data_IF_211621158835
#
_entry.id   IF_211621158835
#
_cell.length_a   1.000
_cell.length_b   1.000
_cell.length_c   1.000
_cell.angle_alpha   90.00
_cell.angle_beta   90.00
_cell.angle_gamma   90.00
#
_symmetry.space_group_name_H-M   'P 1'
#
loop_
_entity.id
_entity.type
_entity.pdbx_description
1 polymer ?
#
# COMPACT_ATOMS: atom_id res chain seq x y z
N UNK A 1 11.23 6.74 92.40
CA UNK A 1 10.85 6.43 91.24
C UNK A 1 12.02 6.40 90.16
N UNK A 2 12.31 5.36 89.38
CA UNK A 2 13.23 5.28 88.78
C UNK A 2 13.51 5.70 87.07
N UNK A 3 14.89 5.79 86.74
CA UNK A 3 14.76 6.63 85.45
C UNK A 3 14.89 5.52 84.47
N UNK A 4 14.64 6.38 82.90
CA UNK A 4 15.41 5.64 82.19
C UNK A 4 15.27 7.04 80.94
N UNK A 5 16.66 6.88 80.70
CA UNK A 5 17.09 7.42 78.94
C UNK A 5 16.63 6.69 77.94
N UNK A 6 15.97 7.43 76.96
CA UNK A 6 15.51 6.22 75.75
C UNK A 6 16.12 7.71 74.50
N UNK A 7 17.20 6.95 73.61
CA UNK A 7 18.08 7.93 72.35
C UNK A 7 17.52 6.73 71.44
N UNK A 8 17.17 7.12 70.23
CA UNK A 8 16.30 6.37 69.64
C UNK A 8 17.28 6.94 68.09
N UNK A 9 18.34 6.50 67.47
CA UNK A 9 18.73 6.18 66.53
C UNK A 9 17.65 5.74 65.40
N UNK A 10 18.41 5.95 64.62
CA UNK A 10 18.69 5.48 62.76
C UNK A 10 17.74 5.94 61.66
N UNK A 11 18.19 6.76 60.84
CA UNK A 11 18.06 6.76 59.63
C UNK A 11 17.80 5.92 58.63
N UNK A 12 16.54 6.27 58.20
CA UNK A 12 15.87 5.37 56.95
C UNK A 12 16.58 5.36 55.71
N UNK A 13 17.38 3.86 55.26
CA UNK A 13 18.71 4.02 54.14
C UNK A 13 17.09 3.58 53.18
N UNK A 14 17.19 4.36 51.84
CA UNK A 14 16.59 3.84 50.93
C UNK A 14 17.66 2.67 50.50
N UNK A 15 17.40 1.98 50.05
CA UNK A 15 18.25 0.43 49.65
C UNK A 15 18.51 0.60 47.83
N UNK A 16 19.84 1.55 47.45
CA UNK A 16 20.00 1.40 46.12
C UNK A 16 19.73 -0.30 45.48
N UNK A 17 19.12 -0.05 44.02
CA UNK A 17 19.07 -1.48 43.41
C UNK A 17 20.38 -1.48 42.81
N UNK A 18 20.77 -3.35 43.05
CA UNK A 18 22.04 -3.46 42.66
C UNK A 18 22.08 -3.47 41.40
N UNK A 19 23.73 -3.00 41.25
CA UNK A 19 23.83 -3.26 39.76
C UNK A 19 24.39 -4.50 39.30
N UNK A 20 23.27 -4.87 38.52
CA UNK A 20 23.90 -6.15 37.45
C UNK A 20 24.88 -5.97 36.35
N UNK A 21 26.17 -6.07 37.04
CA UNK A 21 27.35 -6.01 36.23
C UNK A 21 27.65 -7.30 36.14
N UNK A 22 27.31 -8.63 35.85
CA UNK A 22 27.79 -9.95 35.36
C UNK A 22 27.39 -10.93 34.41
N UNK A 23 27.38 -9.86 33.25
CA UNK A 23 27.56 -10.78 31.81
C UNK A 23 28.42 -9.48 30.82
N UNK A 24 29.05 -10.15 29.79
CA UNK A 24 29.70 -9.37 29.69
C UNK A 24 29.37 -8.73 27.87
N UNK A 25 27.89 -7.85 28.30
CA UNK A 25 27.51 -7.30 27.80
C UNK A 25 27.71 -5.41 27.43
N UNK A 26 29.36 -5.42 26.26
CA UNK A 26 30.14 -4.16 26.76
C UNK A 26 29.17 -3.53 25.30
N UNK A 27 27.99 -3.97 25.05
CA UNK A 27 27.08 -2.83 24.03
C UNK A 27 26.36 -1.58 24.82
N UNK A 28 27.01 -0.25 24.24
CA UNK A 28 26.88 0.70 24.97
C UNK A 28 25.48 1.32 23.98
N UNK A 29 25.09 0.45 23.44
CA UNK A 29 23.16 0.76 22.90
C UNK A 29 21.89 0.29 24.29
N UNK A 30 21.26 0.51 24.47
CA UNK A 30 20.17 0.75 25.50
C UNK A 30 19.50 -0.93 24.85
N UNK A 31 19.11 -1.48 25.58
CA UNK A 31 18.26 -2.57 25.57
C UNK A 31 16.78 -2.36 25.23
N UNK A 32 16.06 -3.40 24.31
CA UNK A 32 15.26 -3.00 23.79
C UNK A 32 14.17 -2.89 24.69
N UNK A 33 13.94 -1.38 24.74
CA UNK A 33 12.42 -0.72 25.46
C UNK A 33 11.20 -1.30 25.44
N UNK A 34 10.66 -1.51 26.14
CA UNK A 34 8.94 -1.89 26.34
C UNK A 34 8.56 -0.69 25.74
N UNK A 35 8.77 -0.47 24.56
CA UNK A 35 7.90 0.66 23.77
C UNK A 35 6.54 0.72 24.38
N UNK A 36 5.43 2.48 23.65
CA UNK A 36 3.88 2.12 23.55
C UNK A 36 3.48 1.21 22.99
N UNK A 37 2.77 0.50 24.07
CA UNK A 37 1.90 -0.42 23.72
C UNK A 37 0.64 -0.14 22.17
N UNK A 38 0.96 -1.35 21.23
CA UNK A 38 0.62 -0.99 19.93
C UNK A 38 -0.94 -0.69 20.22
N UNK A 39 -1.63 0.44 19.62
CA UNK A 39 -2.79 0.83 19.64
C UNK A 39 -4.07 0.34 18.90
N UNK A 40 -3.10 -0.60 17.72
CA UNK A 40 -4.27 -1.25 16.72
C UNK A 40 -3.37 -2.59 16.14
N UNK A 41 -4.79 -3.37 16.34
CA UNK A 41 -4.43 -4.94 15.70
C UNK A 41 -3.88 -5.11 14.33
N UNK A 42 -2.89 -5.45 13.80
CA UNK A 42 -2.71 -5.66 12.99
C UNK A 42 -3.27 -6.75 11.92
N UNK A 43 -2.82 -7.94 12.75
CA UNK A 43 -3.95 -8.96 12.35
C UNK A 43 -5.40 -8.70 11.57
N UNK A 44 -5.81 -8.00 12.45
CA UNK A 44 -7.34 -7.79 12.50
C UNK A 44 -7.09 -6.51 10.94
N UNK A 45 -6.45 -5.98 10.99
CA UNK A 45 -6.35 -4.73 9.76
C UNK A 45 -5.98 -5.26 8.21
N UNK A 46 -5.00 -6.63 8.22
CA UNK A 46 -5.34 -7.43 7.61
C UNK A 46 -6.45 -8.10 7.13
N UNK A 47 -6.99 -8.74 7.61
CA UNK A 47 -8.24 -9.50 7.90
C UNK A 47 -9.41 -8.86 7.03
N UNK A 48 -9.40 -7.38 7.24
CA UNK A 48 -10.01 -6.47 7.20
C UNK A 48 -9.94 -6.04 5.42
N UNK A 49 -8.61 -6.25 5.11
CA UNK A 49 -8.16 -5.30 3.57
C UNK A 49 -8.11 -6.97 2.75
N UNK A 50 -7.93 -8.17 3.32
CA UNK A 50 -8.30 -9.23 2.63
C UNK A 50 -9.53 -9.69 2.02
N UNK A 51 -10.85 -9.04 2.98
CA UNK A 51 -12.17 -9.42 2.22
C UNK A 51 -12.19 -8.39 1.72
N UNK A 52 -11.98 -6.95 1.79
CA UNK A 52 -12.40 -6.09 0.86
C UNK A 52 -11.51 -4.78 0.31
N UNK A 53 -10.50 -5.68 -0.53
CA UNK A 53 -9.15 -4.26 -0.80
C UNK A 53 -9.20 -3.15 -1.02
N UNK A 54 -10.39 -2.81 -1.30
CA UNK A 54 -10.91 -1.42 -1.83
C UNK A 54 -10.91 -0.24 -0.78
N UNK A 55 -11.31 -0.62 0.58
CA UNK A 55 -11.02 0.50 1.23
C UNK A 55 -9.99 1.43 1.81
N UNK A 56 -11.34 2.69 1.93
CA UNK A 56 -9.93 3.61 2.47
C UNK A 56 -9.46 3.82 3.68
N UNK A 57 -8.44 4.40 3.41
CA UNK A 57 -7.56 4.38 4.69
C UNK A 57 -8.86 5.01 6.04
N UNK A 58 -9.58 5.85 5.41
CA UNK A 58 -10.89 6.74 6.48
C UNK A 58 -12.21 5.71 6.62
N UNK A 59 -12.48 4.76 5.80
CA UNK A 59 -13.45 3.65 6.55
C UNK A 59 -12.61 2.38 7.51
N UNK A 60 -11.40 2.12 7.53
CA UNK A 60 -10.78 1.49 8.14
C UNK A 60 -10.14 1.98 9.58
N UNK A 61 -10.03 3.26 9.52
CA UNK A 61 -10.05 4.30 10.63
C UNK A 61 -11.20 4.18 11.62
N UNK A 62 -12.64 4.10 10.34
CA UNK A 62 -14.12 4.49 11.29
C UNK A 62 -14.04 2.73 12.07
N UNK A 63 -13.32 1.61 11.42
CA UNK A 63 -13.86 0.59 11.93
C UNK A 63 -12.98 -0.04 13.33
N UNK A 64 -10.94 0.63 13.00
CA UNK A 64 -10.30 -0.04 13.85
C UNK A 64 -9.97 1.02 15.00
N UNK A 65 -9.60 2.50 14.27
CA UNK A 65 -9.38 3.69 15.50
C UNK A 65 -9.60 5.32 14.34
N UNK A 66 -9.90 6.02 15.32
CA UNK A 66 -10.66 6.98 15.06
C UNK A 66 -9.72 8.03 14.26
N UNK A 67 -8.52 7.85 14.19
CA UNK A 67 -7.36 8.61 13.59
C UNK A 67 -6.75 7.61 12.25
N UNK A 68 -7.48 8.42 10.83
CA UNK A 68 -6.93 7.58 9.90
C UNK A 68 -5.01 7.82 9.43
N UNK A 69 -4.24 8.59 10.24
CA UNK A 69 -2.70 8.67 10.14
C UNK A 69 -2.12 7.57 10.92
N UNK A 70 -2.72 7.04 11.78
CA UNK A 70 -2.75 5.46 12.83
C UNK A 70 -3.04 4.53 11.21
N UNK A 71 -3.95 4.20 11.20
CA UNK A 71 -4.11 3.48 9.87
C UNK A 71 -3.00 3.40 9.04
N UNK A 72 -2.74 4.42 8.14
CA UNK A 72 -1.48 4.59 7.60
C UNK A 72 -0.18 4.17 8.06
N UNK A 73 0.02 4.59 8.91
CA UNK A 73 1.20 4.03 9.51
C UNK A 73 1.54 2.73 9.94
N UNK A 74 0.38 1.93 10.31
CA UNK A 74 0.29 0.65 10.45
C UNK A 74 0.18 -0.30 8.91
N UNK A 75 -0.38 0.47 7.78
CA UNK A 75 -0.04 0.11 6.70
C UNK A 75 1.23 -0.23 6.25
N UNK A 76 1.91 0.72 6.10
CA UNK A 76 3.44 1.24 5.75
C UNK A 76 4.35 -0.10 5.89
N UNK A 77 4.42 -0.45 7.43
CA UNK A 77 5.33 -1.68 7.53
C UNK A 77 4.86 -3.13 7.31
N UNK A 78 3.34 -3.10 7.16
CA UNK A 78 2.98 -4.20 6.27
C UNK A 78 2.99 -4.16 5.38
N UNK A 79 3.42 -3.39 3.95
CA UNK A 79 3.82 -3.37 2.60
C UNK A 79 2.70 -3.13 1.58
N UNK A 80 1.49 -2.95 2.72
CA UNK A 80 0.36 -2.26 2.03
C UNK A 80 0.34 -0.57 1.37
N UNK A 81 -0.06 -0.93 0.12
CA UNK A 81 0.36 0.55 -0.12
C UNK A 81 -0.94 0.64 -1.44
N UNK A 82 -1.62 1.92 -1.26
CA UNK A 82 -2.75 1.68 -2.18
C UNK A 82 -3.06 2.50 -3.39
N UNK A 83 -3.21 1.13 -4.63
CA UNK A 83 -2.86 1.47 -5.77
C UNK A 83 -4.19 2.10 -6.75
N UNK A 84 -4.26 2.64 -7.81
CA UNK A 84 -5.72 2.53 -8.71
C UNK A 84 -5.77 1.00 -9.48
N UNK A 85 -7.10 0.77 -9.42
CA UNK A 85 -7.56 -0.36 -10.26
C UNK A 85 -6.87 -0.28 -11.48
N UNK A 86 -6.60 -1.03 -12.22
CA UNK A 86 -6.19 -0.94 -13.79
C UNK A 86 -7.73 -1.29 -14.71
N UNK A 87 -7.26 -0.41 -15.46
CA UNK A 87 -9.18 -0.64 -16.66
C UNK A 87 -8.84 -1.60 -17.55
N UNK A 88 -9.68 -2.15 -17.15
CA UNK A 88 -9.81 -3.48 -18.38
C UNK A 88 -10.79 -3.79 -19.11
N UNK A 89 -10.49 -3.63 -20.67
CA UNK A 89 -11.61 -3.26 -21.55
C UNK A 89 -13.04 -4.18 -21.62
N UNK A 90 -13.32 -5.88 -20.72
CA UNK A 90 -14.61 -5.87 -20.64
C UNK A 90 -14.30 -7.23 -19.83
N UNK A 91 -15.94 -7.32 -18.96
CA UNK A 91 -15.80 -8.10 -18.12
C UNK A 91 -16.20 -9.88 -18.46
N UNK A 92 -15.26 -10.27 -18.63
CA UNK A 92 -15.29 -11.77 -19.54
C UNK A 92 -15.85 -12.69 -18.56
N UNK A 93 -16.93 -13.34 -18.86
CA UNK A 93 -17.72 -14.60 -18.49
C UNK A 93 -16.83 -15.77 -18.64
N UNK A 94 -17.27 -16.92 -17.65
CA UNK A 94 -16.26 -17.71 -17.37
C UNK A 94 -15.97 -18.71 -19.11
N UNK A 95 -16.71 -18.52 -19.65
CA UNK A 95 -17.11 -19.18 -21.45
C UNK A 95 -15.92 -18.62 -22.15
N UNK A 96 -15.60 -17.01 -22.00
CA UNK A 96 -14.61 -16.44 -22.75
C UNK A 96 -13.89 -16.86 -22.39
N UNK A 97 -13.39 -17.25 -20.87
CA UNK A 97 -11.97 -17.16 -19.92
C UNK A 97 -11.38 -18.32 -20.88
N UNK A 98 -12.72 -19.72 -20.85
CA UNK A 98 -12.08 -21.08 -20.97
C UNK A 98 -12.02 -20.77 -22.52
N UNK A 99 -12.60 -20.15 -23.23
CA UNK A 99 -12.23 -20.09 -25.17
C UNK A 99 -10.35 -19.46 -25.27
N UNK A 100 -10.64 -18.38 -24.60
CA UNK A 100 -9.38 -18.00 -24.62
C UNK A 100 -8.12 -18.45 -24.57
N UNK A 101 -8.06 -19.09 -23.35
CA UNK A 101 -7.38 -20.29 -22.48
C UNK A 101 -6.86 -20.98 -23.31
N UNK A 102 -7.91 -21.99 -23.93
CA UNK A 102 -7.81 -23.11 -25.01
C UNK A 102 -7.34 -22.53 -26.49
N UNK A 103 -7.80 -21.52 -26.45
CA UNK A 103 -6.75 -20.93 -27.78
C UNK A 103 -5.30 -20.69 -27.61
N UNK A 104 -5.39 -19.70 -26.62
CA UNK A 104 -3.78 -19.55 -26.13
C UNK A 104 -3.23 -20.89 -25.96
N UNK A 105 -3.77 -21.98 -25.41
CA UNK A 105 -2.84 -23.32 -25.10
C UNK A 105 -2.71 -23.66 -26.82
N UNK A 106 -3.73 -24.07 -27.56
CA UNK A 106 -3.45 -24.30 -28.83
C UNK A 106 -2.14 -23.96 -29.64
N UNK A 107 -2.60 -22.50 -29.81
CA UNK A 107 -1.22 -21.70 -29.94
C UNK A 107 0.15 -21.67 -29.62
N UNK A 108 0.22 -21.75 -28.36
CA UNK A 108 1.74 -21.95 -27.59
C UNK A 108 1.78 -23.56 -28.09
N UNK A 109 1.21 -24.57 -27.68
CA UNK A 109 2.10 -25.72 -28.25
C UNK A 109 1.69 -25.63 -29.70
N UNK A 110 1.34 -25.46 -30.53
CA UNK A 110 1.67 -25.09 -32.44
C UNK A 110 2.99 -23.92 -32.61
N UNK A 111 3.21 -23.47 -31.32
CA UNK A 111 4.80 -22.15 -31.33
C UNK A 111 5.56 -23.52 -30.78
N UNK A 112 5.53 -24.07 -29.94
CA UNK A 112 6.84 -24.87 -29.57
C UNK A 112 6.84 -26.12 -30.71
N UNK A 113 6.16 -26.65 -31.39
CA UNK A 113 6.26 -27.57 -32.31
C UNK A 113 7.09 -26.58 -33.85
N UNK A 114 6.59 -25.48 -34.41
CA UNK A 114 6.92 -24.82 -35.32
C UNK A 114 7.10 -23.01 -35.26
N UNK A 115 8.01 -22.70 -35.02
CA UNK A 115 8.58 -21.05 -35.13
C UNK A 115 7.06 -20.19 -35.78
N UNK A 116 5.97 -20.30 -35.63
CA UNK A 116 4.89 -19.64 -36.39
C UNK A 116 4.92 -18.04 -35.92
N UNK A 117 5.41 -17.24 -35.32
CA UNK A 117 5.38 -16.01 -35.40
C UNK A 117 6.46 -15.17 -35.93
N UNK A 118 7.60 -16.30 -37.48
CA UNK A 118 7.88 -15.81 -37.99
C UNK A 118 6.99 -15.43 -39.46
N UNK A 119 6.26 -16.25 -39.56
CA UNK A 119 4.70 -16.23 -40.61
C UNK A 119 3.99 -15.61 -40.67
N UNK A 120 3.78 -15.24 -39.26
CA UNK A 120 2.39 -14.13 -38.59
C UNK A 120 2.70 -12.40 -39.50
N UNK A 121 1.58 -12.59 -39.78
CA UNK A 121 1.08 -11.09 -40.26
C UNK A 121 0.21 -10.47 -39.82
N UNK A 122 0.20 -9.52 -38.91
CA UNK A 122 -0.97 -8.78 -38.06
C UNK A 122 -1.25 -7.23 -38.77
N UNK A 123 -2.83 -7.79 -38.98
CA UNK A 123 -3.30 -6.44 -39.36
C UNK A 123 -4.26 -5.67 -38.08
N UNK A 124 -4.20 -4.15 -38.39
CA UNK A 124 -5.30 -3.62 -36.94
C UNK A 124 -5.73 -2.32 -37.27
N UNK A 125 -6.65 -1.80 -37.30
CA UNK A 125 -7.31 -0.62 -37.38
C UNK A 125 -7.37 0.35 -35.77
N UNK A 126 -6.70 1.60 -35.82
CA UNK A 126 -6.66 2.65 -34.76
C UNK A 126 -7.55 3.61 -35.25
N UNK A 127 -8.36 3.85 -34.21
CA UNK A 127 -8.44 5.75 -34.58
C UNK A 127 -7.91 6.62 -34.22
N UNK A 128 -6.71 7.53 -34.40
CA UNK A 128 -6.11 8.66 -34.01
C UNK A 128 -6.76 9.48 -33.81
N UNK A 129 -6.42 10.62 -32.61
CA UNK A 129 -7.21 11.74 -32.78
C UNK A 129 -5.81 12.89 -32.99
N UNK A 130 -6.73 14.01 -33.85
CA UNK A 130 -5.72 14.63 -34.33
C UNK A 130 -4.60 15.41 -32.62
N UNK A 131 -5.70 16.18 -31.97
CA UNK A 131 -5.23 16.64 -30.70
C UNK A 131 -5.58 15.70 -29.22
N UNK A 132 -4.92 15.24 -28.54
CA UNK A 132 -4.57 14.14 -27.04
C UNK A 132 -4.44 15.10 -26.11
N UNK A 133 -5.75 16.24 -25.95
CA UNK A 133 -4.97 17.16 -24.62
C UNK A 133 -5.00 16.22 -23.49
N UNK A 134 -3.46 16.42 -22.77
CA UNK A 134 -3.38 15.99 -21.21
C UNK A 134 -3.30 16.22 -20.00
N UNK A 135 -4.25 15.75 -19.17
CA UNK A 135 -4.34 16.59 -17.50
C UNK A 135 -2.87 16.88 -17.56
N UNK A 136 -2.08 18.03 -17.35
CA UNK A 136 -0.93 18.26 -16.66
C UNK A 136 -1.19 18.34 -15.16
N UNK A 137 0.14 17.90 -14.25
CA UNK A 137 0.24 18.29 -12.83
C UNK A 137 1.05 19.59 -12.78
N UNK A 138 0.50 20.24 -12.43
CA UNK A 138 1.41 21.26 -11.53
C UNK A 138 1.66 21.44 -10.10
N UNK A 139 2.92 21.74 -9.23
CA UNK A 139 3.37 22.12 -8.49
C UNK A 139 2.42 23.85 -8.29
N UNK A 140 1.75 23.89 -7.48
CA UNK A 140 1.29 25.33 -6.95
C UNK A 140 1.36 25.57 -5.45
N UNK A 141 1.33 26.76 -5.37
CA UNK A 141 0.78 27.45 -3.85
C UNK A 141 -0.28 27.01 -3.45
N UNK A 142 -0.86 26.89 -2.03
CA UNK A 142 -2.06 26.71 -1.44
C UNK A 142 -2.55 27.70 -1.98
N UNK A 143 -2.87 29.04 -2.30
CA UNK A 143 -3.30 29.88 -2.25
C UNK A 143 -3.96 30.18 -4.31
N UNK A 144 -2.96 29.44 -4.90
CA UNK A 144 -2.69 29.58 -6.47
C UNK A 144 -3.99 28.90 -7.27
N UNK A 145 -4.47 29.39 -8.23
CA UNK A 145 -5.42 29.14 -8.80
C UNK A 145 -4.64 28.29 -9.89
N UNK A 146 -5.15 26.80 -10.21
CA UNK A 146 -4.07 25.89 -11.56
C UNK A 146 -4.48 26.29 -12.62
N UNK A 147 -3.98 26.32 -13.33
CA UNK A 147 -4.27 26.45 -15.05
C UNK A 147 -5.47 25.64 -15.63
N UNK A 148 -6.45 26.67 -16.26
CA UNK A 148 -7.86 25.87 -16.88
C UNK A 148 -7.76 25.71 -18.42
N UNK A 149 -7.76 23.88 -18.27
CA UNK A 149 -7.78 23.23 -19.22
C UNK A 149 -9.21 22.98 -19.71
N UNK A 150 -9.32 23.37 -21.01
CA UNK A 150 -10.50 22.94 -21.31
C UNK A 150 -10.93 21.58 -21.97
N UNK A 151 -12.16 20.99 -21.61
CA UNK A 151 -12.74 19.79 -21.84
C UNK A 151 -12.89 19.17 -22.96
N UNK A 152 -12.21 18.05 -23.46
CA UNK A 152 -12.23 18.01 -25.28
C UNK A 152 -13.17 17.94 -25.38
N UNK A 153 -14.16 18.11 -26.67
CA UNK A 153 -15.26 17.59 -27.17
C UNK A 153 -15.28 16.20 -27.47
N UNK A 154 -17.22 16.33 -27.34
CA UNK A 154 -17.53 14.56 -27.38
C UNK A 154 -17.02 13.81 -28.33
N UNK A 155 -16.97 14.69 -29.66
CA UNK A 155 -16.68 13.77 -30.66
C UNK A 155 -15.08 15.22 -31.47
N UNK A 156 -14.27 14.26 -31.11
CA UNK A 156 -12.64 15.57 -31.35
C UNK A 156 -12.79 14.42 -33.09
N UNK A 157 -11.67 15.58 -33.92
CA UNK A 157 -11.47 14.99 -35.15
C UNK A 157 -10.41 13.96 -34.79
N UNK A 158 -10.56 12.98 -35.62
CA UNK A 158 -10.11 11.68 -35.68
C UNK A 158 -9.61 10.93 -37.25
N UNK A 159 -8.83 10.19 -37.69
CA UNK A 159 -8.71 9.62 -38.35
C UNK A 159 -8.63 8.17 -38.32
N UNK A 160 -8.51 7.44 -39.14
CA UNK A 160 -8.81 5.95 -39.09
C UNK A 160 -7.05 5.68 -39.74
N UNK A 161 -6.03 4.81 -38.78
CA UNK A 161 -5.44 4.26 -39.39
C UNK A 161 -5.25 2.85 -39.59
N UNK A 162 -5.05 2.75 -40.97
CA UNK A 162 -5.13 0.88 -41.06
C UNK A 162 -3.80 0.36 -41.57
N UNK A 163 -3.25 -0.69 -40.94
CA UNK A 163 -2.22 -1.68 -40.99
C UNK A 163 -2.07 -2.55 -41.52
N UNK A 164 -1.78 -2.94 -42.47
CA UNK A 164 -1.76 -4.46 -43.40
C UNK A 164 -0.85 -5.05 -43.34
#
# INVERSE_FOLDING_TARGET
>A
MFLNSFVFDTKRLVDPKPFEGQSGDLSLCDKARTGRPQALDDEALLAAIEEDSNQTCGELARQFNPFIETVRLHLHPLGKTYRLSKWVPHMLLKVHKQQCLAACLSLLSRHCSAFIFNRMLTSDEKWVQYDTPKSSKHWLSPQDTGPHSARPPMHPRKIMLCVW
#
